data_IF_651644984568
#
_entry.id   IF_651644984568
#
_cell.length_a   1.000
_cell.length_b   1.000
_cell.length_c   1.000
_cell.angle_alpha   90.00
_cell.angle_beta   90.00
_cell.angle_gamma   90.00
#
_symmetry.space_group_name_H-M   'P 1'
#
loop_
_entity.id
_entity.type
_entity.pdbx_description
1 polymer ?
#
# COMPACT_ATOMS: atom_id res chain seq x y z
N UNK A 1 26.01 -34.38 40.05
CA UNK A 1 27.16 -33.39 39.21
C UNK A 1 26.26 -34.00 38.19
N UNK A 2 26.39 -32.65 37.08
CA UNK A 2 26.40 -33.20 35.29
C UNK A 2 27.79 -33.95 35.12
N UNK A 3 27.65 -35.53 34.10
CA UNK A 3 28.44 -35.61 33.48
C UNK A 3 28.71 -34.72 31.95
N UNK A 4 29.82 -35.41 31.39
CA UNK A 4 30.15 -34.29 30.17
C UNK A 4 29.61 -34.92 29.04
N UNK A 5 28.86 -35.77 29.08
CA UNK A 5 27.76 -36.19 27.75
C UNK A 5 26.48 -35.56 28.09
N UNK A 6 26.21 -35.18 29.75
CA UNK A 6 24.97 -34.37 30.12
C UNK A 6 25.24 -32.55 29.63
N UNK A 7 26.64 -32.43 29.61
CA UNK A 7 26.81 -31.02 28.92
C UNK A 7 26.86 -31.01 27.67
N UNK A 8 27.76 -31.77 26.98
CA UNK A 8 27.62 -31.52 25.44
C UNK A 8 26.36 -32.03 24.85
N UNK A 9 25.34 -32.34 25.85
CA UNK A 9 24.03 -31.98 25.28
C UNK A 9 23.36 -30.95 25.42
N UNK A 10 23.66 -30.32 26.62
CA UNK A 10 23.45 -28.61 26.81
C UNK A 10 23.67 -28.00 25.70
N UNK A 11 24.94 -27.94 25.34
CA UNK A 11 25.49 -27.13 24.31
C UNK A 11 25.43 -27.20 22.77
N UNK A 12 24.51 -28.25 22.26
CA UNK A 12 24.02 -28.34 20.85
C UNK A 12 22.60 -27.63 21.04
N UNK A 13 21.92 -27.65 22.03
CA UNK A 13 20.78 -27.41 22.11
C UNK A 13 20.54 -26.23 22.31
N UNK A 14 21.19 -25.70 23.90
CA UNK A 14 21.21 -23.91 23.87
C UNK A 14 21.79 -22.74 22.99
N UNK A 15 20.94 -22.20 22.47
CA UNK A 15 21.13 -20.79 21.72
C UNK A 15 22.47 -19.96 22.42
N UNK A 16 23.65 -19.82 22.06
CA UNK A 16 24.34 -18.66 23.11
C UNK A 16 23.86 -17.38 23.19
N UNK A 17 24.08 -16.84 24.31
CA UNK A 17 23.90 -15.38 24.05
C UNK A 17 23.63 -14.44 22.64
N UNK A 18 25.21 -14.75 22.40
CA UNK A 18 25.14 -14.03 20.67
C UNK A 18 24.39 -14.11 19.96
N UNK A 19 23.70 -15.19 19.78
CA UNK A 19 23.11 -16.29 19.05
C UNK A 19 21.52 -15.06 19.43
N UNK A 20 21.21 -14.68 20.55
CA UNK A 20 20.13 -14.24 21.15
C UNK A 20 20.11 -13.08 20.81
N UNK A 21 21.21 -12.22 20.56
CA UNK A 21 21.79 -10.68 20.45
C UNK A 21 21.26 -10.53 18.91
N UNK A 22 22.00 -10.98 18.15
CA UNK A 22 21.99 -11.86 17.15
C UNK A 22 20.14 -11.48 16.49
N UNK A 23 19.62 -12.49 16.59
CA UNK A 23 17.95 -12.95 16.36
C UNK A 23 17.33 -11.53 16.85
N UNK A 24 17.64 -11.08 17.68
CA UNK A 24 17.09 -9.77 18.40
C UNK A 24 17.24 -8.33 17.40
N UNK A 25 18.27 -8.56 16.75
CA UNK A 25 18.67 -7.17 15.82
C UNK A 25 18.16 -7.65 14.70
N UNK A 26 17.90 -8.73 13.97
CA UNK A 26 17.05 -9.22 13.00
C UNK A 26 16.00 -9.11 13.58
N UNK A 27 15.35 -9.33 14.43
CA UNK A 27 13.96 -8.95 14.60
C UNK A 27 13.32 -7.30 14.94
N UNK A 28 14.27 -6.37 15.05
CA UNK A 28 14.69 -5.10 15.14
C UNK A 28 14.18 -4.50 13.92
N UNK A 29 15.26 -4.79 13.00
CA UNK A 29 15.44 -4.34 11.18
C UNK A 29 14.34 -4.91 10.71
N UNK A 30 13.72 -5.66 11.08
CA UNK A 30 12.78 -6.66 10.69
C UNK A 30 11.03 -5.68 11.08
N UNK A 31 11.02 -5.53 12.24
CA UNK A 31 10.05 -4.49 12.87
C UNK A 31 9.90 -3.11 11.61
N UNK A 32 11.23 -2.51 12.05
CA UNK A 32 11.09 -1.11 10.99
C UNK A 32 10.77 -1.40 9.90
N UNK A 33 11.04 -2.38 8.89
CA UNK A 33 10.90 -3.08 7.38
C UNK A 33 8.91 -2.83 7.25
N UNK A 34 8.51 -3.62 8.47
CA UNK A 34 7.13 -3.97 8.06
C UNK A 34 6.71 -2.38 8.38
N UNK A 35 7.35 -1.24 9.81
CA UNK A 35 6.88 0.10 9.96
C UNK A 35 6.74 0.62 8.43
N UNK A 36 7.84 0.35 8.10
CA UNK A 36 7.77 1.41 6.31
C UNK A 36 7.24 0.62 5.30
N UNK A 37 7.19 -0.45 5.62
CA UNK A 37 5.72 -0.48 4.63
C UNK A 37 3.95 -0.32 4.78
N UNK A 38 3.68 -0.43 6.49
CA UNK A 38 2.71 0.04 6.57
C UNK A 38 2.48 1.51 6.28
N UNK A 39 3.41 2.51 6.54
CA UNK A 39 3.55 3.70 6.11
C UNK A 39 3.70 3.70 4.62
N UNK A 40 3.91 3.08 3.56
CA UNK A 40 4.25 3.24 2.33
C UNK A 40 2.58 2.67 1.78
N UNK A 41 2.19 1.82 2.27
CA UNK A 41 1.16 1.15 1.81
C UNK A 41 -0.10 2.39 1.87
N UNK A 42 -0.42 2.90 3.31
CA UNK A 42 -1.10 3.75 3.29
C UNK A 42 -1.41 5.23 3.04
N UNK A 43 0.19 6.13 2.24
CA UNK A 43 0.35 6.82 1.18
C UNK A 43 -0.33 6.00 -0.24
N UNK A 44 -0.11 4.78 -0.61
CA UNK A 44 -0.48 4.52 -1.89
C UNK A 44 -1.93 4.52 -1.81
N UNK A 45 -2.97 4.30 -0.65
CA UNK A 45 -4.35 3.65 -0.26
C UNK A 45 -4.88 5.31 -0.39
N UNK A 46 -4.12 6.56 -0.07
CA UNK A 46 -4.20 8.11 0.17
C UNK A 46 -4.46 8.25 -1.37
N UNK A 47 -3.24 8.15 -2.30
CA UNK A 47 -3.05 8.53 -3.56
C UNK A 47 -4.16 7.72 -4.69
N UNK A 48 -4.74 6.71 -3.97
CA UNK A 48 -5.49 5.75 -4.54
C UNK A 48 -7.23 6.61 -4.62
N UNK A 49 -7.42 7.32 -3.27
CA UNK A 49 -8.50 7.77 -2.69
C UNK A 49 -8.77 9.43 -3.72
N UNK A 50 -7.17 9.88 -3.46
CA UNK A 50 -7.42 11.12 -4.79
C UNK A 50 -7.73 11.11 -5.90
N UNK A 51 -7.46 9.99 -6.71
CA UNK A 51 -7.25 10.09 -7.96
C UNK A 51 -8.76 9.18 -8.19
N UNK A 52 -9.51 9.06 -7.39
CA UNK A 52 -10.74 8.43 -7.67
C UNK A 52 -11.83 9.87 -7.77
N UNK A 53 -11.40 10.53 -6.37
CA UNK A 53 -12.21 11.75 -6.66
C UNK A 53 -12.12 13.32 -7.64
N UNK A 54 -10.88 12.87 -7.92
CA UNK A 54 -10.37 13.33 -9.40
C UNK A 54 -11.14 13.07 -10.59
N UNK A 55 -11.24 11.81 -10.69
CA UNK A 55 -11.92 10.85 -11.74
C UNK A 55 -13.65 10.82 -11.79
N UNK A 56 -14.03 10.98 -10.47
CA UNK A 56 -15.53 11.47 -10.53
C UNK A 56 -15.96 12.73 -10.71
N UNK A 57 -14.79 13.69 -10.49
CA UNK A 57 -14.99 15.30 -11.11
C UNK A 57 -15.35 15.75 -12.69
N UNK A 58 -13.93 15.25 -12.99
CA UNK A 58 -13.31 14.89 -14.59
C UNK A 58 -14.97 14.19 -15.00
N UNK A 59 -15.05 13.06 -14.82
CA UNK A 59 -16.63 11.87 -15.25
C UNK A 59 -17.99 13.36 -15.47
N UNK A 60 -18.22 13.92 -13.91
CA UNK A 60 -19.04 14.70 -14.07
C UNK A 60 -19.38 16.01 -14.94
N UNK A 61 -17.77 16.60 -14.99
CA UNK A 61 -17.01 17.80 -15.78
C UNK A 61 -17.34 17.30 -17.44
N UNK A 62 -16.90 16.31 -18.21
CA UNK A 62 -17.16 15.80 -19.24
C UNK A 62 -18.73 15.45 -19.08
N UNK A 63 -19.71 14.79 -18.31
CA UNK A 63 -21.15 15.06 -18.73
C UNK A 63 -21.66 16.14 -19.21
N UNK A 64 -21.45 17.15 -17.93
CA UNK A 64 -21.85 18.67 -18.23
C UNK A 64 -21.66 18.88 -19.54
N UNK A 65 -20.20 19.22 -20.09
CA UNK A 65 -19.45 19.51 -21.25
C UNK A 65 -20.44 19.20 -22.65
N UNK A 66 -20.52 17.65 -22.21
CA UNK A 66 -21.41 16.90 -23.30
C UNK A 66 -23.47 17.74 -23.51
N UNK A 67 -23.63 17.50 -22.49
CA UNK A 67 -24.95 18.25 -22.28
C UNK A 67 -25.39 19.78 -22.43
N UNK A 68 -24.07 20.70 -22.67
CA UNK A 68 -24.32 22.00 -22.95
C UNK A 68 -23.69 21.90 -24.33
N UNK A 69 -23.07 21.03 -25.18
CA UNK A 69 -22.67 21.02 -26.57
C UNK A 69 -24.11 20.81 -26.96
N UNK A 70 -25.23 19.86 -26.60
CA UNK A 70 -26.09 19.27 -27.22
C UNK A 70 -26.96 20.48 -27.07
N UNK A 71 -27.45 21.06 -25.75
CA UNK A 71 -28.38 22.29 -25.53
C UNK A 71 -28.36 24.14 -26.59
N UNK A 72 -26.46 23.90 -26.95
CA UNK A 72 -26.06 24.34 -27.83
C UNK A 72 -26.49 24.40 -29.19
N UNK A 73 -26.35 23.00 -29.53
CA UNK A 73 -26.72 22.53 -30.73
C UNK A 73 -28.11 22.74 -31.03
N UNK A 74 -28.80 22.37 -30.14
CA UNK A 74 -30.48 22.57 -30.10
C UNK A 74 -30.84 23.87 -30.54
N UNK A 75 -30.24 25.15 -29.83
CA UNK A 75 -30.28 26.36 -29.84
C UNK A 75 -30.01 27.10 -31.16
N UNK A 76 -28.77 26.50 -31.74
CA UNK A 76 -28.58 26.94 -33.38
C UNK A 76 -28.89 26.12 -34.18
N UNK A 77 -29.90 25.06 -34.12
CA UNK A 77 -30.31 24.08 -35.60
C UNK A 77 -29.24 23.56 -36.31
N UNK A 78 -28.11 23.09 -35.14
CA UNK A 78 -27.65 21.94 -35.84
C UNK A 78 -27.85 20.86 -35.35
N UNK A 79 -27.70 20.25 -35.87
CA UNK A 79 -27.95 18.58 -35.83
C UNK A 79 -26.43 17.42 -35.82
N UNK A 80 -26.36 17.19 -34.09
CA UNK A 80 -25.16 16.92 -34.53
C UNK A 80 -25.37 15.08 -34.41
N UNK A 81 -24.21 14.51 -35.64
CA UNK A 81 -24.04 13.77 -35.48
C UNK A 81 -23.93 12.66 -34.50
N UNK A 82 -24.74 11.64 -33.55
CA UNK A 82 -24.50 10.70 -32.48
C UNK A 82 -24.20 9.43 -32.92
N UNK A 83 -23.03 8.80 -32.50
CA UNK A 83 -23.18 7.48 -32.24
C UNK A 83 -24.55 6.44 -31.14
#
# INVERSE_FOLDING_TARGET
>A
MLNDQDINKLTTVLASKKDVEEIKSDLGDLKELVQGLIISNDSIAKSISDLRLEYAAISTQLSRHDRWIKQIAEKVGLNLAME
#
